data_IF_069719225877
#
_entry.id   IF_069719225877
#
_cell.length_a   1.000
_cell.length_b   1.000
_cell.length_c   1.000
_cell.angle_alpha   90.00
_cell.angle_beta   90.00
_cell.angle_gamma   90.00
#
_symmetry.space_group_name_H-M   'P 1'
#
loop_
_entity.id
_entity.type
_entity.pdbx_description
1 polymer ?
#
# COMPACT_ATOMS: atom_id res chain seq x y z
N UNK A 1 -22.02 6.15 12.67
CA UNK A 1 -23.08 6.37 12.28
C UNK A 1 -23.34 4.97 11.24
N UNK A 2 -24.08 3.83 11.37
CA UNK A 2 -23.85 2.52 11.03
C UNK A 2 -25.57 2.47 10.40
N UNK A 3 -26.40 3.56 10.00
CA UNK A 3 -28.14 3.36 10.17
C UNK A 3 -27.85 3.62 8.54
N UNK A 4 -28.16 2.51 7.57
CA UNK A 4 -28.56 2.73 5.86
C UNK A 4 -27.75 1.96 5.48
N UNK A 5 -26.77 0.69 6.02
CA UNK A 5 -25.97 0.16 5.65
C UNK A 5 -26.61 -1.29 5.36
N UNK A 6 -26.79 -1.86 4.34
CA UNK A 6 -26.90 -3.47 4.18
C UNK A 6 -26.59 -4.68 4.71
N UNK A 7 -25.31 -4.28 5.22
CA UNK A 7 -24.10 -5.54 5.98
C UNK A 7 -23.45 -4.86 7.21
N UNK A 8 -24.38 -4.78 8.17
CA UNK A 8 -23.82 -4.77 9.66
C UNK A 8 -22.68 -5.27 10.45
N UNK A 9 -22.56 -6.82 10.34
CA UNK A 9 -21.60 -7.75 10.78
C UNK A 9 -20.94 -8.80 9.64
N UNK A 10 -20.28 -9.37 10.39
CA UNK A 10 -18.66 -10.19 9.75
C UNK A 10 -20.07 -11.51 8.94
N UNK A 11 -20.76 -11.99 10.18
CA UNK A 11 -21.85 -12.81 9.95
C UNK A 11 -22.78 -13.08 8.47
N UNK A 12 -23.34 -11.73 8.37
CA UNK A 12 -24.18 -10.91 7.16
C UNK A 12 -23.27 -10.63 5.92
N UNK A 13 -21.82 -11.20 6.13
CA UNK A 13 -21.23 -11.45 4.82
C UNK A 13 -21.43 -12.79 4.00
N UNK A 14 -22.33 -13.57 4.54
CA UNK A 14 -22.56 -14.91 4.01
C UNK A 14 -23.31 -14.88 2.51
N UNK A 15 -22.80 -15.77 1.27
CA UNK A 15 -23.33 -15.20 0.09
C UNK A 15 -23.11 -14.20 -0.74
N UNK A 16 -22.28 -12.64 0.21
CA UNK A 16 -22.24 -11.54 -0.44
C UNK A 16 -20.59 -11.91 -1.36
N UNK A 17 -20.66 -10.89 -2.09
CA UNK A 17 -18.95 -10.53 -2.58
C UNK A 17 -18.86 -9.34 -2.29
N UNK A 18 -17.51 -9.93 -2.07
CA UNK A 18 -16.81 -9.51 -0.75
C UNK A 18 -14.90 -8.90 -1.34
N UNK A 19 -14.62 -7.73 -1.70
CA UNK A 19 -13.70 -6.94 -2.12
C UNK A 19 -12.86 -6.82 -1.58
N UNK A 20 -11.78 -7.61 -1.49
CA UNK A 20 -9.85 -6.99 -0.88
C UNK A 20 -9.09 -8.07 -1.87
N UNK A 21 -7.59 -7.46 -1.88
CA UNK A 21 -6.18 -8.01 -2.76
C UNK A 21 -6.18 -9.50 -2.44
N UNK A 22 -5.79 -9.67 -3.14
CA UNK A 22 -5.63 -11.25 -2.65
C UNK A 22 -3.73 -11.69 -2.09
N UNK A 23 -3.96 -11.93 -1.21
CA UNK A 23 -2.34 -12.32 -0.69
C UNK A 23 -2.18 -11.14 0.12
N UNK A 24 -2.91 -10.15 0.22
CA UNK A 24 -2.74 -8.91 1.19
C UNK A 24 -2.96 -9.18 2.81
N UNK A 25 -2.55 -8.35 3.44
CA UNK A 25 -3.62 -7.90 4.91
C UNK A 25 -4.76 -8.03 4.99
N UNK A 26 -5.64 -7.50 4.13
CA UNK A 26 -7.02 -7.14 3.90
C UNK A 26 -7.66 -8.58 3.34
N UNK A 27 -6.45 -9.91 2.99
CA UNK A 27 -6.96 -11.53 2.62
C UNK A 27 -6.87 -12.24 3.67
N UNK A 28 -5.78 -11.71 4.44
CA UNK A 28 -5.57 -12.67 5.72
C UNK A 28 -7.04 -11.25 7.10
N UNK A 29 -7.08 -10.93 6.82
CA UNK A 29 -8.32 -10.16 7.55
C UNK A 29 -9.98 -10.94 7.78
N UNK A 30 -9.80 -10.49 6.19
CA UNK A 30 -11.20 -11.66 5.98
C UNK A 30 -11.18 -12.98 6.32
N UNK A 31 -10.47 -13.86 6.16
CA UNK A 31 -10.09 -15.07 6.47
C UNK A 31 -10.77 -14.98 7.90
N UNK A 32 -9.34 -14.25 8.80
CA UNK A 32 -9.65 -14.58 9.73
C UNK A 32 -10.89 -13.76 10.90
N UNK A 33 -11.33 -12.60 10.24
CA UNK A 33 -12.63 -12.44 10.44
C UNK A 33 -14.04 -13.23 10.43
N UNK A 34 -14.22 -14.50 9.36
CA UNK A 34 -14.70 -15.41 8.82
C UNK A 34 -14.82 -16.41 9.65
N UNK A 35 -13.80 -16.86 10.14
CA UNK A 35 -13.12 -17.80 11.15
C UNK A 35 -13.83 -17.18 12.42
N UNK A 36 -13.87 -15.91 13.10
CA UNK A 36 -14.78 -15.71 14.52
C UNK A 36 -15.93 -15.86 14.31
N UNK A 37 -16.80 -16.21 13.32
CA UNK A 37 -18.34 -16.28 13.08
C UNK A 37 -18.59 -17.72 12.65
N UNK A 38 -17.15 -18.91 12.30
CA UNK A 38 -17.78 -19.85 12.18
C UNK A 38 -18.27 -20.00 10.37
N UNK A 39 -17.64 -19.02 9.52
CA UNK A 39 -17.56 -18.78 8.50
C UNK A 39 -15.84 -19.14 7.70
N UNK A 40 -16.29 -19.30 6.16
CA UNK A 40 -14.82 -19.48 5.47
C UNK A 40 -15.16 -19.08 4.27
N UNK A 41 -13.78 -18.99 3.34
CA UNK A 41 -13.91 -18.23 1.79
C UNK A 41 -14.68 -19.08 0.97
N UNK A 42 -15.29 -19.87 1.47
CA UNK A 42 -16.71 -20.48 0.47
C UNK A 42 -18.17 -20.25 1.04
N UNK A 43 -18.20 -19.36 1.67
CA UNK A 43 -19.26 -18.53 2.53
C UNK A 43 -19.81 -17.33 2.05
N UNK A 44 -18.13 -16.98 1.09
CA UNK A 44 -18.87 -15.54 0.69
C UNK A 44 -18.11 -15.70 -0.75
N UNK A 45 -18.46 -14.58 -1.59
CA UNK A 45 -17.97 -14.45 -3.73
C UNK A 45 -16.60 -13.60 -3.30
N UNK A 46 -15.31 -13.93 -2.97
CA UNK A 46 -14.26 -12.99 -3.34
C UNK A 46 -14.32 -12.24 -4.09
N UNK A 47 -14.06 -10.83 -4.28
CA UNK A 47 -13.66 -10.20 -5.59
C UNK A 47 -12.38 -9.46 -5.25
N UNK A 48 -11.23 -9.97 -5.86
CA UNK A 48 -9.65 -9.89 -5.99
C UNK A 48 -9.72 -8.25 -6.44
N UNK A 49 -9.49 -7.85 -5.34
CA UNK A 49 -9.24 -6.07 -5.97
C UNK A 49 -8.60 -5.35 -5.00
N UNK A 50 -7.76 -4.16 -5.67
CA UNK A 50 -7.16 -3.34 -5.00
C UNK A 50 -8.41 -2.82 -4.22
N UNK A 51 -7.66 -2.34 -2.89
CA UNK A 51 -8.20 -1.14 -1.83
C UNK A 51 -8.54 -0.24 -2.49
N UNK A 52 -8.40 0.90 -3.37
CA UNK A 52 -9.10 1.97 -4.18
C UNK A 52 -10.18 1.01 -5.17
N UNK A 53 -9.95 0.10 -5.95
CA UNK A 53 -10.75 -0.60 -7.00
C UNK A 53 -11.95 -1.27 -5.98
N UNK A 54 -11.85 -1.16 -4.71
CA UNK A 54 -12.55 -2.17 -3.49
C UNK A 54 -13.58 -0.99 -3.47
N UNK A 55 -13.02 0.12 -2.90
CA UNK A 55 -14.09 1.18 -2.77
C UNK A 55 -15.29 1.83 -3.76
N UNK A 56 -14.39 1.21 -4.77
CA UNK A 56 -15.42 2.01 -6.28
C UNK A 56 -16.33 1.11 -7.02
N UNK A 57 -15.75 0.21 -6.65
CA UNK A 57 -16.90 -1.22 -6.70
C UNK A 57 -17.58 -1.16 -5.74
N UNK A 58 -17.23 -0.89 -4.55
CA UNK A 58 -18.52 -0.86 -2.86
C UNK A 58 -19.25 -0.01 -3.16
N UNK A 59 -18.95 0.94 -3.56
CA UNK A 59 -20.04 2.68 -3.42
C UNK A 59 -20.26 2.65 -5.07
N UNK A 60 -20.35 1.65 -5.89
CA UNK A 60 -20.77 1.73 -7.77
C UNK A 60 -21.98 0.29 -7.47
N UNK A 61 -22.33 -0.49 -6.12
CA UNK A 61 -23.12 -1.20 -5.81
C UNK A 61 -22.23 -2.50 -6.34
N UNK A 62 -21.38 -2.70 -6.87
CA UNK A 62 -20.84 -3.87 -7.76
C UNK A 62 -20.52 -4.79 -6.98
N UNK A 63 -20.14 -4.54 -5.51
CA UNK A 63 -19.71 -5.41 -4.65
C UNK A 63 -20.76 -5.18 -3.06
N UNK A 64 -20.59 -5.91 -2.28
CA UNK A 64 -21.73 -6.20 -1.25
C UNK A 64 -20.73 -5.49 0.29
N UNK A 65 -19.60 -5.63 0.08
CA UNK A 65 -18.28 -5.16 1.53
C UNK A 65 -17.17 -5.67 0.54
N UNK A 66 -16.25 -4.49 1.35
CA UNK A 66 -14.93 -4.08 0.95
C UNK A 66 -13.79 -4.25 2.47
N UNK A 67 -12.81 -5.00 2.45
CA UNK A 67 -11.98 -5.04 3.48
C UNK A 67 -10.37 -4.44 3.25
N UNK A 68 -10.34 -3.18 3.77
CA UNK A 68 -9.02 -2.00 3.48
C UNK A 68 -9.23 -1.70 5.11
N UNK A 69 -7.75 -1.33 5.92
CA UNK A 69 -7.01 -0.81 6.43
C UNK A 69 -6.53 0.46 6.34
N UNK A 70 -7.27 2.03 7.37
CA UNK A 70 -6.78 3.17 7.53
C UNK A 70 -5.94 3.12 8.71
N UNK A 71 -4.97 4.08 8.02
CA UNK A 71 -4.13 5.14 7.09
C UNK A 71 -2.95 4.23 6.57
N UNK A 72 -3.31 4.98 5.33
CA UNK A 72 -2.26 4.24 4.12
C UNK A 72 -1.12 5.97 4.04
N UNK A 73 0.16 5.15 4.09
CA UNK A 73 1.07 6.75 3.72
C UNK A 73 1.68 6.33 2.17
N UNK A 74 1.47 7.59 1.55
CA UNK A 74 1.56 8.00 0.12
C UNK A 74 3.28 7.59 -0.45
N UNK A 75 3.41 7.21 -1.76
CA UNK A 75 4.34 6.34 -2.16
C UNK A 75 5.76 7.89 -2.47
N UNK A 76 5.34 8.42 -2.80
CA UNK A 76 6.19 9.50 -2.73
C UNK A 76 7.05 10.03 -1.16
N UNK A 77 6.17 9.62 -0.06
CA UNK A 77 6.85 9.63 0.76
C UNK A 77 7.50 8.82 1.87
N UNK A 78 6.95 7.72 1.08
CA UNK A 78 7.70 5.95 1.58
C UNK A 78 9.00 6.00 1.19
N UNK A 79 9.15 5.91 -0.04
CA UNK A 79 10.94 6.24 -1.05
C UNK A 79 11.70 6.87 -0.04
N UNK A 80 11.31 8.15 0.54
CA UNK A 80 11.82 8.85 1.20
C UNK A 80 12.24 8.23 2.59
N UNK A 81 10.95 7.68 3.15
CA UNK A 81 11.32 6.59 4.64
C UNK A 81 12.22 5.96 4.47
N UNK A 82 12.28 4.99 3.61
CA UNK A 82 13.10 3.57 3.57
C UNK A 82 14.55 4.32 3.44
N UNK A 83 14.97 5.45 2.58
CA UNK A 83 16.06 6.16 2.38
C UNK A 83 16.74 6.48 3.89
N UNK A 84 15.83 6.82 5.31
CA UNK A 84 16.07 7.42 5.67
C UNK A 84 16.65 5.88 7.06
N UNK A 85 16.33 4.93 6.17
CA UNK A 85 16.91 3.69 7.17
C UNK A 85 17.95 3.07 6.62
N UNK A 86 18.40 3.92 5.36
CA UNK A 86 19.38 3.53 4.70
C UNK A 86 19.31 2.06 3.38
N UNK A 87 17.91 2.00 2.95
CA UNK A 87 17.19 1.24 1.94
C UNK A 87 17.51 2.69 0.70
N UNK A 88 18.47 2.60 -0.54
CA UNK A 88 18.56 3.35 -1.08
C UNK A 88 17.48 3.28 -2.00
N UNK A 89 16.56 4.52 -2.48
CA UNK A 89 15.20 4.33 -3.40
C UNK A 89 15.87 5.03 -4.94
N UNK A 90 15.24 4.70 -5.71
CA UNK A 90 15.45 4.53 -7.30
C UNK A 90 14.97 6.42 -6.93
N UNK A 91 15.99 6.84 -8.03
CA UNK A 91 15.90 8.52 -7.43
C UNK A 91 14.47 8.74 -8.63
N UNK A 92 13.85 9.83 -7.98
CA UNK A 92 12.94 10.21 -8.47
C UNK A 92 12.71 11.97 -8.13
N UNK A 93 11.57 12.62 -8.57
CA UNK A 93 11.45 13.98 -8.69
C UNK A 93 9.60 14.20 -8.99
N UNK A 94 9.27 14.78 -8.00
CA UNK A 94 7.68 14.90 -7.88
C UNK A 94 7.32 16.40 -8.89
N UNK A 95 7.21 16.16 -9.78
CA UNK A 95 6.32 16.80 -10.92
C UNK A 95 4.67 17.33 -11.03
N UNK A 96 4.45 18.16 -11.66
CA UNK A 96 2.87 18.72 -11.81
C UNK A 96 2.46 19.56 -13.36
N UNK A 97 3.27 19.72 -14.43
CA UNK A 97 3.16 19.97 -15.39
C UNK A 97 4.43 19.11 -16.68
N UNK A 98 3.82 19.34 -17.53
CA UNK A 98 4.62 18.53 -18.88
C UNK A 98 6.06 19.31 -18.62
N UNK A 99 5.54 20.72 -18.95
CA UNK A 99 7.25 21.67 -18.61
C UNK A 99 8.21 21.34 -17.37
N UNK A 100 7.73 21.01 -16.37
CA UNK A 100 8.45 20.65 -14.82
C UNK A 100 9.05 18.93 -15.33
N UNK A 101 8.37 18.52 -15.94
CA UNK A 101 8.87 16.77 -16.26
C UNK A 101 9.95 16.45 -16.76
N UNK A 102 10.70 17.70 -17.83
CA UNK A 102 11.25 17.11 -19.03
C UNK A 102 12.89 17.41 -18.62
N UNK A 103 12.97 18.74 -17.39
CA UNK A 103 14.34 18.58 -16.79
C UNK A 103 14.75 17.55 -15.84
N UNK A 104 13.85 17.12 -14.79
CA UNK A 104 14.07 16.07 -14.57
C UNK A 104 14.63 14.52 -14.68
N UNK A 105 13.42 14.62 -16.36
CA UNK A 105 13.84 13.13 -16.77
C UNK A 105 14.87 13.24 -17.39
N UNK A 106 15.41 14.72 -17.98
CA UNK A 106 16.71 14.91 -18.50
C UNK A 106 17.94 14.61 -17.31
N UNK A 107 17.83 14.83 -16.20
CA UNK A 107 18.88 14.84 -14.97
C UNK A 107 19.06 13.50 -14.95
N UNK A 108 18.47 12.90 -14.66
CA UNK A 108 18.15 11.44 -14.50
C UNK A 108 19.54 10.44 -15.43
N UNK A 109 19.49 11.12 -17.07
CA UNK A 109 20.33 10.32 -17.60
C UNK A 109 20.39 8.74 -18.21
N UNK A 110 18.92 8.51 -18.11
CA UNK A 110 18.57 7.22 -18.45
C UNK A 110 16.88 7.36 -18.97
N UNK A 111 16.33 6.13 -19.32
CA UNK A 111 15.11 6.08 -20.05
C UNK A 111 14.35 6.48 -18.04
N UNK A 112 12.99 7.07 -18.35
CA UNK A 112 12.24 6.91 -17.40
C UNK A 112 11.20 6.46 -16.96
N UNK A 113 10.26 6.15 -15.67
CA UNK A 113 8.99 5.88 -15.53
C UNK A 113 8.23 7.21 -14.84
N UNK A 114 7.51 7.39 -15.74
CA UNK A 114 6.33 8.35 -15.03
C UNK A 114 5.23 7.79 -14.61
N UNK A 115 5.30 8.00 -13.01
CA UNK A 115 3.93 7.69 -12.15
C UNK A 115 2.53 8.62 -11.78
N UNK A 116 1.82 8.05 -11.52
CA UNK A 116 0.83 9.13 -11.07
C UNK A 116 0.62 8.74 -9.41
N UNK A 117 1.16 9.76 -8.80
CA UNK A 117 1.21 10.43 -7.32
C UNK A 117 0.12 10.94 -6.91
N UNK A 118 -1.07 9.41 -6.61
CA UNK A 118 -2.16 9.35 -5.50
C UNK A 118 -1.99 8.55 -4.14
N UNK A 119 -2.89 9.34 -3.46
CA UNK A 119 -2.69 8.98 -2.36
C UNK A 119 -4.28 7.75 -2.41
N UNK A 120 -5.30 7.83 -3.75
CA UNK A 120 -6.44 7.41 -3.74
C UNK A 120 -6.42 6.57 -4.39
N UNK A 121 -5.10 6.13 -5.37
CA UNK A 121 -4.98 5.37 -6.59
C UNK A 121 -4.11 3.77 -6.17
N UNK A 122 -4.15 3.05 -5.63
CA UNK A 122 -3.07 2.05 -5.63
C UNK A 122 -2.74 1.28 -6.88
N UNK A 123 -3.69 0.89 -7.24
CA UNK A 123 -3.51 0.16 -8.72
C UNK A 123 -3.27 1.02 -10.25
N UNK A 124 -1.88 1.97 -10.23
CA UNK A 124 -1.96 3.07 -10.96
C UNK A 124 -1.84 2.21 -12.55
N UNK A 125 -1.27 1.59 -12.81
CA UNK A 125 -0.80 0.82 -14.06
C UNK A 125 -2.40 0.41 -14.65
N UNK A 126 -3.18 0.08 -14.03
CA UNK A 126 -4.64 -0.19 -14.26
C UNK A 126 -5.23 0.16 -15.18
N UNK A 127 -5.34 1.73 -15.00
CA UNK A 127 -5.96 3.16 -14.95
C UNK A 127 -4.81 3.81 -15.86
N UNK A 128 -3.80 3.79 -16.64
CA UNK A 128 -2.66 4.22 -17.58
C UNK A 128 -1.88 4.65 -16.31
N UNK A 129 -2.24 4.94 -15.53
CA UNK A 129 -1.80 5.96 -14.00
C UNK A 129 -0.20 5.37 -14.12
N UNK A 130 0.76 4.55 -14.69
CA UNK A 130 2.00 4.10 -14.90
C UNK A 130 2.93 4.35 -16.70
N UNK A 131 3.59 4.42 -16.56
CA UNK A 131 4.95 4.61 -18.08
C UNK A 131 5.79 4.31 -17.97
N UNK A 132 6.31 3.72 -18.17
CA UNK A 132 7.91 2.84 -18.67
C UNK A 132 8.23 2.93 -19.94
N UNK A 133 10.33 3.36 -19.32
CA UNK A 133 10.60 3.31 -21.10
C UNK A 133 10.60 4.77 -21.38
N UNK A 134 10.05 5.96 -20.70
CA UNK A 134 10.00 6.98 -21.43
C UNK A 134 11.39 8.19 -21.92
N UNK A 135 11.81 8.12 -22.84
CA UNK A 135 12.79 9.22 -23.32
C UNK A 135 12.42 10.86 -22.41
N UNK A 136 13.64 11.42 -22.31
CA UNK A 136 13.23 13.10 -21.86
C UNK A 136 12.16 13.79 -22.52
N UNK A 137 12.09 13.95 -23.87
CA UNK A 137 11.19 14.48 -24.79
C UNK A 137 9.81 14.04 -25.08
N UNK A 138 9.58 12.76 -24.95
CA UNK A 138 8.75 12.15 -24.76
C UNK A 138 7.69 12.30 -23.06
N UNK A 139 8.04 12.82 -22.41
CA UNK A 139 7.43 12.50 -20.80
C UNK A 139 6.47 13.71 -20.79
N UNK A 140 6.29 15.00 -21.51
CA UNK A 140 5.67 16.23 -21.61
C UNK A 140 4.60 15.71 -22.32
N UNK A 141 4.68 14.86 -23.45
CA UNK A 141 3.24 14.43 -23.74
C UNK A 141 2.19 13.30 -23.40
N UNK A 142 3.59 12.36 -23.02
CA UNK A 142 3.07 11.53 -22.44
C UNK A 142 2.20 11.79 -20.65
N UNK A 143 2.54 12.88 -19.95
CA UNK A 143 2.03 13.17 -18.76
C UNK A 143 0.90 13.74 -19.32
N UNK A 144 0.52 14.77 -20.19
CA UNK A 144 -0.60 15.32 -20.60
C UNK A 144 -1.44 13.99 -20.78
N UNK A 145 -1.25 13.58 -21.73
CA UNK A 145 -2.28 12.10 -21.86
C UNK A 145 -2.84 11.31 -20.24
N UNK A 146 -1.78 11.04 -19.89
CA UNK A 146 -1.96 10.30 -18.48
C UNK A 146 -2.84 10.76 -17.71
N UNK A 147 -2.65 12.36 -17.69
CA UNK A 147 -3.93 13.00 -17.00
C UNK A 147 -4.89 12.75 -17.13
N UNK A 148 -5.33 12.55 -19.06
CA UNK A 148 -7.30 12.52 -18.92
C UNK A 148 -6.80 11.29 -19.54
N UNK A 149 -6.31 10.18 -19.22
CA UNK A 149 -6.76 8.71 -19.28
C UNK A 149 -7.05 8.87 -17.69
N UNK A 150 -6.56 9.23 -16.90
CA UNK A 150 -6.99 8.98 -15.44
C UNK A 150 -8.13 9.39 -14.97
N UNK A 151 -8.28 11.08 -15.71
CA UNK A 151 -9.74 11.72 -15.78
C UNK A 151 -11.20 10.95 -16.24
N UNK A 152 -10.35 10.57 -17.84
CA UNK A 152 -11.53 9.90 -17.56
C UNK A 152 -12.05 8.50 -16.57
N UNK A 153 -11.10 7.90 -16.66
CA UNK A 153 -11.41 6.50 -15.85
C UNK A 153 -11.78 6.39 -14.27
N UNK A 154 -11.49 7.49 -13.66
CA UNK A 154 -12.02 7.92 -12.27
C UNK A 154 -12.87 8.84 -11.89
N UNK A 155 -13.10 10.10 -13.33
CA UNK A 155 -13.74 11.49 -12.87
C UNK A 155 -13.06 12.03 -11.90
N UNK A 156 -12.01 11.92 -11.85
CA UNK A 156 -11.00 13.53 -11.27
C UNK A 156 -9.66 13.42 -11.98
N UNK A 157 -9.16 14.60 -11.71
CA UNK A 157 -7.58 15.36 -12.82
C UNK A 157 -7.00 14.68 -11.74
N UNK A 158 -5.97 14.23 -12.15
CA UNK A 158 -4.85 14.16 -11.08
C UNK A 158 -3.59 15.49 -11.06
N UNK A 159 -3.21 15.66 -10.28
CA UNK A 159 -2.30 17.65 -10.24
C UNK A 159 -1.01 16.99 -9.79
N UNK A 160 -0.33 15.65 -9.28
CA UNK A 160 0.99 15.07 -8.91
C UNK A 160 0.98 13.91 -10.01
N UNK A 161 2.69 13.96 -10.20
CA UNK A 161 3.04 12.84 -10.67
C UNK A 161 4.54 12.83 -10.28
N UNK A 162 5.02 11.67 -10.89
CA UNK A 162 6.43 11.15 -9.93
C UNK A 162 7.00 10.55 -11.39
N UNK A 163 8.48 11.34 -12.00
CA UNK A 163 9.18 11.46 -12.73
C UNK A 163 10.66 10.23 -12.10
N UNK A 164 10.76 9.19 -12.54
CA UNK A 164 11.16 8.03 -11.72
C UNK A 164 12.61 7.62 -12.38
N UNK A 165 13.72 6.62 -12.24
CA UNK A 165 14.62 6.37 -12.82
C UNK A 165 14.40 4.86 -13.02
N UNK A 166 14.22 4.60 -14.61
CA UNK A 166 13.80 2.93 -14.82
C UNK A 166 15.10 1.99 -14.16
N UNK A 167 15.28 1.35 -13.56
CA UNK A 167 16.21 0.12 -12.93
C UNK A 167 15.96 -0.55 -14.24
N UNK A 168 16.70 -0.96 -15.05
CA UNK A 168 16.67 -1.49 -16.14
C UNK A 168 17.17 -2.99 -16.18
N UNK A 169 18.23 -3.53 -15.12
CA UNK A 169 19.21 -4.53 -14.49
C UNK A 169 18.85 -4.77 -12.74
N UNK A 170 19.43 -6.33 -12.63
CA UNK A 170 18.93 -6.49 -11.40
C UNK A 170 18.17 -7.51 -10.76
N UNK A 171 17.80 -8.01 -9.79
CA UNK A 171 17.19 -9.01 -9.78
C UNK A 171 15.93 -8.44 -9.05
N UNK A 172 14.46 -8.56 -9.29
CA UNK A 172 13.39 -7.99 -8.86
C UNK A 172 13.57 -8.74 -7.72
N UNK A 173 13.08 -8.40 -6.41
CA UNK A 173 12.43 -8.42 -4.94
C UNK A 173 11.31 -8.19 -4.37
N UNK A 174 10.79 -8.65 -3.57
CA UNK A 174 9.86 -7.94 -2.31
C UNK A 174 10.45 -8.01 -1.31
N UNK A 175 10.26 -7.38 -0.16
CA UNK A 175 10.60 -7.48 0.78
C UNK A 175 9.41 -6.57 1.68
N UNK A 176 8.37 -7.78 2.15
CA UNK A 176 7.32 -7.29 3.52
C UNK A 176 7.65 -7.40 4.70
N UNK A 177 6.71 -6.89 5.42
CA UNK A 177 6.32 -6.90 6.94
C UNK A 177 5.24 -7.44 7.26
N UNK A 178 4.29 -8.14 7.87
CA UNK A 178 2.75 -7.94 8.85
C UNK A 178 3.30 -8.19 9.52
N UNK A 179 1.80 -7.35 10.62
CA UNK A 179 2.12 -7.41 12.18
C UNK A 179 0.74 -8.04 12.70
N UNK A 180 0.00 -8.42 13.53
CA UNK A 180 -0.96 -9.41 13.30
C UNK A 180 -1.03 -9.84 14.82
N UNK A 181 -1.72 -10.25 15.60
CA UNK A 181 -1.87 -10.69 16.80
C UNK A 181 -1.11 -11.96 17.38
N UNK A 182 -0.18 -12.69 16.25
CA UNK A 182 0.59 -13.91 16.48
C UNK A 182 1.82 -12.94 16.73
N UNK A 183 1.99 -11.75 16.27
CA UNK A 183 3.17 -10.91 15.92
C UNK A 183 3.45 -10.41 14.72
N UNK A 184 4.90 -10.43 14.75
CA UNK A 184 5.55 -9.31 13.58
C UNK A 184 6.32 -10.16 12.64
N UNK A 185 5.96 -10.42 11.45
CA UNK A 185 6.52 -11.31 10.53
C UNK A 185 7.20 -10.49 9.34
N UNK A 186 8.22 -11.04 8.79
CA UNK A 186 9.36 -10.49 8.09
C UNK A 186 9.01 -11.17 6.85
N UNK A 187 9.13 -11.05 5.49
CA UNK A 187 9.47 -11.34 4.48
C UNK A 187 10.61 -11.00 3.26
N UNK A 188 11.22 -11.60 2.93
CA UNK A 188 11.82 -11.91 1.21
C UNK A 188 10.72 -12.20 0.93
N UNK A 189 10.96 -11.89 -0.38
CA UNK A 189 10.56 -12.74 -1.98
C UNK A 189 10.84 -12.28 -3.19
N UNK A 190 10.93 -13.12 -3.77
CA UNK A 190 11.13 -13.02 -5.26
C UNK A 190 10.14 -11.83 -6.29
N UNK A 191 10.53 -10.90 -6.33
CA UNK A 191 9.34 -9.98 -7.47
C UNK A 191 9.13 -10.15 -9.04
N UNK A 192 8.60 -9.36 -9.61
CA UNK A 192 8.16 -9.37 -10.60
C UNK A 192 6.76 -10.23 -10.95
N UNK A 193 6.16 -10.39 -11.97
CA UNK A 193 5.51 -10.90 -12.88
C UNK A 193 5.54 -12.50 -12.48
N UNK A 194 6.88 -13.12 -12.90
CA UNK A 194 6.97 -14.84 -12.87
C UNK A 194 6.96 -14.66 -11.33
N UNK A 195 6.93 -13.88 -10.22
CA UNK A 195 7.48 -14.65 -8.58
C UNK A 195 5.89 -14.59 -8.38
N UNK A 196 5.11 -13.95 -8.77
CA UNK A 196 3.71 -14.48 -8.66
C UNK A 196 3.01 -15.57 -8.89
N UNK A 197 3.56 -16.26 -9.85
CA UNK A 197 3.09 -17.48 -10.17
C UNK A 197 3.91 -18.70 -9.19
N UNK A 198 5.18 -18.13 -8.83
CA UNK A 198 6.04 -19.10 -8.39
C UNK A 198 5.98 -18.96 -6.58
N UNK A 199 5.28 -18.09 -6.34
CA UNK A 199 4.86 -17.92 -4.91
C UNK A 199 6.28 -18.31 -3.80
N UNK A 200 7.82 -17.80 -4.38
CA UNK A 200 8.75 -18.20 -3.69
C UNK A 200 8.99 -16.95 -2.51
N UNK A 201 8.63 -17.27 -1.36
CA UNK A 201 8.42 -15.96 0.26
C UNK A 201 9.42 -16.98 1.06
N UNK A 202 10.01 -16.16 1.83
CA UNK A 202 10.49 -16.79 2.96
C UNK A 202 9.80 -15.88 4.02
N UNK A 203 8.75 -16.94 5.32
CA UNK A 203 8.43 -15.93 6.06
C UNK A 203 9.07 -16.27 7.49
N UNK A 204 9.63 -15.29 8.14
CA UNK A 204 10.10 -14.87 9.68
C UNK A 204 9.36 -14.52 10.47
N UNK A 205 9.30 -15.27 11.86
CA UNK A 205 8.77 -14.27 13.01
C UNK A 205 10.06 -13.14 13.53
N UNK A 206 10.02 -11.84 13.73
CA UNK A 206 10.69 -10.97 14.51
C UNK A 206 10.58 -10.93 15.73
N UNK A 207 11.33 -11.52 16.78
CA UNK A 207 11.09 -10.82 18.01
C UNK A 207 10.56 -9.21 18.24
N UNK A 208 9.77 -9.15 19.39
CA UNK A 208 9.38 -7.90 19.89
C UNK A 208 10.08 -6.93 19.84
N UNK A 209 11.89 -7.23 20.51
CA UNK A 209 12.62 -6.20 20.83
C UNK A 209 14.05 -6.59 19.81
N UNK A 210 14.07 -7.43 19.14
CA UNK A 210 15.42 -7.56 18.48
C UNK A 210 15.13 -7.39 16.96
N UNK A 211 16.53 -7.13 16.50
CA UNK A 211 16.63 -6.84 14.91
C UNK A 211 16.63 -7.98 14.48
N UNK A 212 15.96 -8.24 12.98
CA UNK A 212 17.40 -9.60 12.22
C UNK A 212 18.34 -8.99 12.02
N UNK A 213 19.09 -10.65 12.45
CA UNK A 213 20.56 -10.36 11.95
C UNK A 213 20.90 -10.04 10.61
N UNK A 214 21.84 -10.27 10.08
CA UNK A 214 22.65 -9.93 8.81
C UNK A 214 22.77 -11.24 8.29
N UNK A 215 22.93 -12.37 9.45
CA UNK A 215 23.13 -13.92 9.18
C UNK A 215 21.54 -14.43 8.57
N UNK A 216 21.13 -13.97 9.82
CA UNK A 216 19.66 -14.40 9.52
C UNK A 216 19.08 -14.04 8.54
N UNK A 217 19.18 -13.04 7.78
CA UNK A 217 18.36 -12.26 6.55
C UNK A 217 19.42 -12.88 5.42
N UNK A 218 20.17 -13.08 5.42
CA UNK A 218 21.33 -13.99 4.67
C UNK A 218 20.82 -15.54 4.44
N UNK A 219 20.39 -16.29 5.51
CA UNK A 219 20.00 -17.45 5.88
C UNK A 219 18.45 -17.72 5.07
N UNK A 220 17.76 -15.98 5.51
CA UNK A 220 16.36 -16.19 4.79
C UNK A 220 16.67 -16.41 3.21
N UNK A 221 17.10 -15.42 2.89
CA UNK A 221 17.60 -15.42 1.33
C UNK A 221 18.00 -16.82 0.62
N UNK A 222 18.32 -17.14 0.78
CA UNK A 222 19.06 -18.44 0.58
C UNK A 222 18.17 -19.61 0.44
N UNK A 223 16.79 -19.58 1.46
CA UNK A 223 15.73 -20.47 1.56
C UNK A 223 15.14 -19.98 0.40
N UNK A 224 15.19 -19.14 -0.66
CA UNK A 224 14.29 -18.53 -1.75
C UNK A 224 14.66 -20.00 -2.31
N UNK A 225 13.55 -20.69 -3.33
CA UNK A 225 13.66 -21.64 -4.21
C UNK A 225 14.41 -20.81 -5.72
N UNK A 226 14.44 -19.65 -6.01
CA UNK A 226 14.94 -18.70 -6.57
C UNK A 226 16.18 -18.56 -6.03
N UNK A 227 17.10 -18.41 -5.10
CA UNK A 227 17.94 -18.46 -4.57
C UNK A 227 19.11 -18.75 -5.84
N UNK A 228 19.08 -19.26 -6.62
CA UNK A 228 20.38 -19.51 -7.76
C UNK A 228 20.41 -18.15 -8.45
N UNK A 229 19.09 -17.24 -8.80
CA UNK A 229 19.04 -16.25 -9.56
C UNK A 229 19.80 -15.09 -8.92
N UNK A 230 19.98 -14.92 -7.65
CA UNK A 230 20.82 -14.27 -7.13
C UNK A 230 22.45 -14.81 -6.63
N UNK A 231 22.38 -15.93 -6.77
CA UNK A 231 23.65 -16.62 -7.23
C UNK A 231 24.78 -16.57 -8.20
N UNK A 232 23.96 -15.82 -9.20
CA UNK A 232 24.47 -15.87 -10.55
C UNK A 232 23.47 -17.58 -11.70
N UNK A 233 23.03 -17.28 -12.56
CA UNK A 233 22.52 -17.97 -13.57
C UNK A 233 22.80 -17.72 -14.81
N UNK A 234 23.44 -18.92 -15.80
CA UNK A 234 23.47 -18.91 -17.21
C UNK A 234 23.99 -17.38 -17.51
N UNK A 235 25.58 -17.34 -16.89
CA UNK A 235 26.24 -16.02 -17.53
C UNK A 235 25.72 -14.53 -16.86
N UNK A 236 24.30 -14.62 -16.20
CA UNK A 236 24.01 -13.52 -15.18
C UNK A 236 25.31 -12.98 -14.02
N UNK A 237 25.56 -11.91 -14.31
CA UNK A 237 26.59 -11.76 -12.94
C UNK A 237 26.23 -11.77 -11.46
N UNK A 238 26.36 -12.42 -10.57
CA UNK A 238 26.38 -12.42 -8.99
C UNK A 238 25.19 -10.97 -8.71
N UNK A 239 24.07 -11.27 -8.15
CA UNK A 239 23.40 -10.18 -7.20
C UNK A 239 24.12 -9.54 -6.36
N UNK A 240 23.83 -8.56 -5.48
CA UNK A 240 24.60 -7.97 -4.50
C UNK A 240 23.63 -8.44 -3.33
N UNK A 241 24.21 -9.58 -3.05
CA UNK A 241 23.35 -10.33 -1.95
C UNK A 241 23.34 -9.35 -0.32
N UNK A 242 25.03 -9.28 0.12
CA UNK A 242 25.14 -8.88 0.87
C UNK A 242 24.28 -7.28 1.03
N UNK A 243 24.28 -6.33 -0.16
CA UNK A 243 23.08 -5.40 -0.01
C UNK A 243 22.01 -5.68 0.30
N UNK A 244 21.10 -7.15 -0.19
CA UNK A 244 19.53 -7.15 -0.01
C UNK A 244 19.68 -7.49 1.66
N UNK A 245 20.79 -8.24 2.34
CA UNK A 245 20.87 -8.73 3.52
C UNK A 245 20.65 -7.70 4.54
N UNK A 246 21.61 -6.55 4.01
CA UNK A 246 21.50 -5.19 5.14
C UNK A 246 20.59 -4.49 5.09
N UNK A 247 19.75 -4.24 3.26
CA UNK A 247 18.08 -4.04 3.25
C UNK A 247 17.17 -4.40 4.13
N UNK A 248 17.43 -6.15 3.95
CA UNK A 248 16.12 -6.66 5.43
C UNK A 248 16.49 -6.19 6.43
N UNK A 249 17.84 -6.46 6.84
CA UNK A 249 18.48 -5.60 8.63
C UNK A 249 17.51 -4.21 8.76
N UNK A 250 18.01 -3.37 7.84
CA UNK A 250 17.59 -1.73 7.41
C UNK A 250 16.18 -2.07 7.64
N UNK A 251 15.37 -2.78 7.43
CA UNK A 251 13.94 -2.62 7.08
C UNK A 251 13.24 -3.66 8.64
N UNK A 252 14.06 -4.10 8.95
CA UNK A 252 13.76 -4.42 10.36
C UNK A 252 13.86 -3.88 11.65
N UNK A 253 14.72 -2.56 10.84
CA UNK A 253 14.64 -1.51 12.24
C UNK A 253 13.75 -0.25 12.27
N UNK A 254 13.63 -0.19 10.71
CA UNK A 254 12.36 0.59 10.32
C UNK A 254 10.81 0.05 11.31
N UNK A 255 11.00 -1.01 11.07
CA UNK A 255 9.91 -2.01 11.72
C UNK A 255 9.93 -1.91 13.19
N UNK A 256 10.55 -2.10 14.07
CA UNK A 256 11.56 -2.35 15.22
C UNK A 256 10.93 -0.58 15.86
N UNK A 257 11.57 0.51 14.86
CA UNK A 257 11.40 1.89 15.62
C UNK A 257 9.93 2.58 15.39
N UNK A 258 8.99 2.15 14.51
CA UNK A 258 7.88 2.41 14.31
C UNK A 258 6.60 2.31 15.26
N UNK A 259 7.25 0.53 15.79
CA UNK A 259 6.86 -0.39 16.60
C UNK A 259 5.53 -0.34 16.38
N UNK A 260 4.03 -0.62 16.99
CA UNK A 260 3.04 -0.72 16.90
C UNK A 260 2.41 0.17 15.49
N UNK A 261 3.07 1.04 15.40
CA UNK A 261 2.56 2.24 14.42
C UNK A 261 1.97 1.57 13.06
N UNK A 262 3.42 0.66 13.28
CA UNK A 262 3.61 -0.02 11.54
C UNK A 262 2.56 -1.57 11.35
N UNK A 263 1.96 -1.49 10.70
CA UNK A 263 1.01 -2.82 10.57
C UNK A 263 1.43 -3.53 9.64
N UNK A 264 2.22 -2.92 8.77
CA UNK A 264 2.40 -3.59 7.06
C UNK A 264 3.15 -2.38 6.62
N UNK A 265 3.95 -2.82 5.88
CA UNK A 265 4.88 -2.53 4.51
C UNK A 265 5.78 -3.20 4.00
N UNK A 266 5.59 -2.91 2.48
CA UNK A 266 6.11 -3.57 1.29
C UNK A 266 6.94 -2.88 0.42
N UNK A 267 7.90 -3.33 0.30
CA UNK A 267 8.77 -2.44 -1.30
C UNK A 267 8.72 -3.55 -2.12
N UNK A 268 8.18 -3.02 -3.14
CA UNK A 268 8.14 -3.94 -4.28
C UNK A 268 7.79 -2.68 -5.22
N UNK A 269 8.91 -2.76 -6.70
CA UNK A 269 10.06 -4.08 -6.63
C UNK A 269 10.99 -3.32 -6.04
N UNK A 270 12.64 -3.89 -4.68
CA UNK A 270 13.44 -3.78 -4.80
C UNK A 270 14.15 -4.49 -5.40
N UNK A 271 14.71 -3.54 -6.65
CA UNK A 271 16.16 -3.93 -7.05
C UNK A 271 17.26 -4.29 -6.55
N UNK A 272 17.83 -5.93 -6.79
CA UNK A 272 18.74 -6.37 -6.17
C UNK A 272 20.32 -6.06 -7.47
N UNK A 273 20.69 -4.87 -7.52
CA UNK A 273 21.79 -4.74 -8.61
C UNK A 273 22.81 -6.07 -8.44
N UNK A 274 23.92 -6.00 -9.50
CA UNK A 274 25.24 -6.91 -9.71
C UNK A 274 25.86 -6.56 -8.27
N UNK A 275 26.78 -7.51 -7.74
CA UNK A 275 27.88 -7.05 -6.92
C UNK A 275 28.22 -6.39 -6.83
N UNK A 276 28.54 -5.55 -5.56
CA UNK A 276 28.79 -4.67 -5.25
C UNK A 276 28.53 -2.59 -5.88
N UNK A 277 26.96 -3.05 -6.34
CA UNK A 277 26.02 -1.73 -7.01
C UNK A 277 24.63 -1.45 -5.81
N UNK A 278 24.59 -2.71 -5.17
CA UNK A 278 23.38 -2.33 -3.93
C UNK A 278 22.33 -2.58 -4.55
N UNK A 279 21.65 -1.85 -3.99
CA UNK A 279 19.42 -2.34 -4.00
C UNK A 279 18.73 -0.69 -4.62
N UNK A 280 18.10 -0.91 -4.47
CA UNK A 280 17.25 0.38 -5.53
C UNK A 280 15.82 -0.03 -4.83
N UNK A 281 15.15 1.01 -4.19
CA UNK A 281 13.22 0.54 -4.08
C UNK A 281 12.90 1.52 -4.77
N UNK A 282 12.18 0.77 -5.69
CA UNK A 282 11.66 1.38 -6.70
C UNK A 282 9.78 1.97 -6.42
N UNK A 283 9.33 1.15 -5.14
CA UNK A 283 8.17 1.58 -4.96
C UNK A 283 7.57 1.02 -3.35
N UNK A 284 6.75 1.36 -2.81
CA UNK A 284 6.40 0.83 -1.90
C UNK A 284 4.85 1.18 -1.02
N UNK A 285 4.59 0.62 -0.15
CA UNK A 285 2.92 1.01 0.50
C UNK A 285 3.78 0.55 2.11
N UNK A 286 3.03 1.60 2.93
CA UNK A 286 2.89 1.10 4.47
C UNK A 286 1.53 1.62 4.72
N UNK A 287 1.17 0.64 5.83
CA UNK A 287 0.05 0.97 6.52
C UNK A 287 0.27 1.30 8.09
N UNK A 288 -0.25 2.51 8.63
CA UNK A 288 -0.26 3.11 9.77
C UNK A 288 -1.22 2.82 10.83
N UNK A 289 -1.00 1.80 12.31
CA UNK A 289 -2.32 1.99 12.63
C UNK A 289 -2.65 3.60 13.08
N UNK A 290 -4.09 4.07 12.78
CA UNK A 290 -4.33 4.99 13.30
C UNK A 290 -3.84 5.50 14.40
N UNK A 291 -3.60 6.39 15.69
CA UNK A 291 -3.71 6.51 16.45
C UNK A 291 -5.57 6.77 17.41
N UNK A 292 -5.46 5.56 17.67
CA UNK A 292 -6.68 5.20 19.00
C UNK A 292 -6.69 5.29 20.52
N UNK A 293 -6.24 6.42 20.74
CA UNK A 293 -6.43 7.11 22.57
C UNK A 293 -5.79 5.47 23.45
N UNK A 294 -4.42 5.87 23.59
CA UNK A 294 -3.38 5.34 24.97
C UNK A 294 -4.05 3.94 25.99
N UNK A 295 -4.11 2.86 25.58
CA UNK A 295 -3.67 1.56 26.46
C UNK A 295 -4.78 2.29 28.06
N UNK A 296 -5.90 1.82 27.73
CA UNK A 296 -6.40 1.60 29.11
C UNK A 296 -6.20 0.17 29.62
N UNK A 297 -5.06 -0.48 29.74
CA UNK A 297 -4.87 -2.07 30.61
C UNK A 297 -3.24 -2.37 30.59
N UNK A 298 -3.21 -1.49 31.65
CA UNK A 298 -1.98 -1.62 33.03
C UNK A 298 -1.91 -0.98 34.10
N UNK A 299 -2.75 -0.74 34.69
CA UNK A 299 -2.95 -0.75 35.81
C UNK A 299 -3.96 -1.26 36.50
N UNK A 300 -4.25 -2.49 37.55
CA UNK A 300 -4.15 -3.00 38.40
C UNK A 300 -3.87 -4.72 38.44
N UNK A 301 -2.79 -4.74 39.07
CA UNK A 301 -2.41 -6.29 39.21
C UNK A 301 -1.02 -5.75 39.95
N UNK A 302 -1.20 -5.32 41.44
CA UNK A 302 -0.58 -5.04 42.38
C UNK A 302 -1.20 -4.32 44.10
N UNK A 303 -1.36 -5.61 44.97
CA UNK A 303 -1.78 -5.40 46.10
C UNK A 303 -3.11 -4.49 46.65
N UNK A 304 -3.88 -5.11 46.98
CA UNK A 304 -3.96 -5.84 48.54
C UNK A 304 -4.85 -7.05 49.13
N UNK A 305 -4.63 -8.22 49.44
CA UNK A 305 -5.16 -8.72 50.35
C UNK A 305 -5.27 -8.36 51.90
N UNK A 306 -6.38 -7.73 52.58
CA UNK A 306 -6.65 -8.00 54.01
C UNK A 306 -7.82 -6.71 54.21
N UNK A 307 -8.95 -7.72 55.17
CA UNK A 307 -9.59 -7.00 56.22
C UNK A 307 -10.47 -6.06 55.94
N UNK A 308 -11.65 -6.59 55.90
CA UNK A 308 -12.52 -6.31 57.10
C UNK A 308 -12.72 -4.58 57.68
N UNK A 309 -14.36 -4.88 57.47
CA UNK A 309 -15.18 -4.27 58.35
C UNK A 309 -15.56 -2.36 58.62
N UNK A 310 -17.20 -2.48 58.23
CA UNK A 310 -17.37 -1.19 59.27
C UNK A 310 -17.60 0.41 58.46
N UNK A 311 -18.87 0.45 57.84
CA UNK A 311 -20.10 1.51 57.84
C UNK A 311 -19.38 3.37 58.21
N UNK A 312 -19.95 3.87 57.56
CA UNK A 312 -20.67 5.10 57.72
C UNK A 312 -21.55 6.00 56.18
N UNK A 313 -22.72 6.20 56.46
CA UNK A 313 -23.12 6.46 55.20
C UNK A 313 -23.46 8.19 55.11
N UNK A 314 -23.10 8.55 53.86
CA UNK A 314 -24.16 10.08 53.73
C UNK A 314 -24.40 9.79 52.22
N UNK A 315 -25.66 10.17 51.81
CA UNK A 315 -26.26 10.57 50.69
C UNK A 315 -25.57 11.13 49.75
N UNK A 316 -25.93 11.13 48.14
CA UNK A 316 -25.72 11.32 46.66
C UNK A 316 -26.81 10.95 46.31
N UNK A 317 -27.41 11.59 45.00
CA UNK A 317 -28.45 11.20 44.39
C UNK A 317 -27.93 10.52 43.07
N UNK A 318 -28.92 9.66 42.40
CA UNK A 318 -28.40 8.70 41.07
C UNK A 318 -28.11 9.55 40.21
N UNK A 319 -27.33 9.08 39.51
CA UNK A 319 -26.38 9.58 38.21
C UNK A 319 -27.08 8.28 37.12
N UNK A 320 -26.95 8.27 36.19
CA UNK A 320 -27.68 7.49 35.25
C UNK A 320 -26.75 6.18 35.05
N UNK A 321 -27.39 5.11 34.93
CA UNK A 321 -26.56 3.81 34.40
C UNK A 321 -26.07 4.05 32.44
N UNK A 322 -24.85 3.77 33.12
CA UNK A 322 -24.06 3.54 31.96
C UNK A 322 -23.55 2.34 31.58
N UNK A 323 -24.76 1.98 30.75
CA UNK A 323 -24.77 0.75 29.72
C UNK A 323 -23.35 0.45 29.18
N UNK A 324 -22.48 -0.74 29.57
CA UNK A 324 -21.70 -1.23 28.61
C UNK A 324 -22.01 -1.21 27.10
N UNK A 325 -21.36 -0.83 26.26
CA UNK A 325 -21.31 -0.29 25.18
C UNK A 325 -20.20 -1.37 24.67
N UNK A 326 -21.09 -2.25 23.67
CA UNK A 326 -20.25 -3.21 22.63
C UNK A 326 -19.42 -2.69 21.86
N UNK A 327 -18.20 -3.41 22.01
CA UNK A 327 -16.78 -3.39 21.09
C UNK A 327 -17.65 -3.19 19.63
N UNK A 328 -17.07 -1.82 18.74
CA UNK A 328 -17.93 -1.43 17.55
C UNK A 328 -16.48 -2.10 16.35
N UNK A 329 -17.13 -3.41 15.82
CA UNK A 329 -16.68 -3.63 14.70
C UNK A 329 -16.40 -2.59 13.56
N UNK A 330 -15.22 -1.75 13.05
CA UNK A 330 -15.88 -0.22 12.39
C UNK A 330 -15.50 -0.92 10.96
N UNK A 331 -16.87 -1.73 10.43
CA UNK A 331 -16.60 -1.77 8.84
C UNK A 331 -16.78 -0.47 8.35
N UNK A 332 -15.60 0.59 7.97
CA UNK A 332 -15.77 1.85 6.96
C UNK A 332 -16.87 1.52 5.81
N UNK A 333 -17.91 1.99 5.96
CA UNK A 333 -18.67 2.19 4.44
C UNK A 333 -18.79 3.30 4.49
N UNK A 334 -18.19 4.49 3.58
CA UNK A 334 -18.49 5.76 3.45
C UNK A 334 -19.95 5.75 2.75
N UNK A 335 -20.51 6.94 3.31
CA UNK A 335 -22.10 7.39 2.81
C UNK A 335 -21.64 8.25 1.61
N UNK A 336 -22.15 8.25 0.22
CA UNK A 336 -21.78 9.68 -0.43
C UNK A 336 -22.89 10.58 -0.28
N UNK A 337 -22.68 11.74 0.19
CA UNK A 337 -23.58 12.63 -0.13
C UNK A 337 -23.62 13.42 -1.36
N UNK A 338 -24.58 13.79 -2.31
CA UNK A 338 -24.68 15.06 -3.82
C UNK A 338 -24.40 16.30 -2.86
N UNK A 339 -23.61 16.75 -3.18
CA UNK A 339 -23.86 17.86 -3.37
C UNK A 339 -24.00 18.72 -4.50
N UNK A 340 -25.28 19.78 -4.68
CA UNK A 340 -25.47 19.98 -6.09
C UNK A 340 -24.03 21.05 -6.45
N UNK A 341 -24.92 21.11 -7.42
CA UNK A 341 -23.40 22.05 -8.53
C UNK A 341 -23.47 23.67 -8.11
N UNK A 342 -22.69 24.47 -7.61
CA UNK A 342 -22.61 25.31 -7.02
C UNK A 342 -21.99 26.13 -8.80
N UNK A 343 -22.44 26.59 -9.71
CA UNK A 343 -21.74 27.26 -10.97
C UNK A 343 -20.61 28.43 -10.50
N UNK A 344 -19.52 28.35 -10.99
CA UNK A 344 -18.89 29.46 -11.72
C UNK A 344 -17.71 29.24 -11.85
N UNK A 345 -17.00 29.49 -12.75
CA UNK A 345 -15.40 29.83 -12.95
C UNK A 345 -15.02 28.97 -14.06
N UNK A 346 -14.85 29.01 -15.44
CA UNK A 346 -14.61 29.08 -16.74
C UNK A 346 -13.38 28.11 -16.97
N UNK A 347 -13.91 27.32 -17.24
CA UNK A 347 -13.00 26.00 -18.45
C UNK A 347 -12.81 26.74 -19.64
N UNK A 348 -11.40 26.53 -20.39
CA UNK A 348 -11.24 26.90 -21.84
C UNK A 348 -11.47 25.72 -22.21
N UNK A 349 -11.91 24.96 -23.42
CA UNK A 349 -12.14 24.20 -24.36
C UNK A 349 -10.79 23.40 -24.87
N UNK A 350 -10.30 22.20 -24.79
CA UNK A 350 -9.56 21.42 -25.15
C UNK A 350 -10.17 21.06 -26.81
N UNK A 351 -9.89 22.15 -27.56
CA UNK A 351 -9.87 21.81 -29.64
C UNK A 351 -8.44 20.71 -29.96
N UNK A 352 -9.03 20.13 -30.39
CA UNK A 352 -8.49 19.05 -31.27
C UNK A 352 -7.89 19.94 -32.57
N UNK A 353 -6.79 19.94 -32.83
CA UNK A 353 -6.03 20.72 -34.14
C UNK A 353 -6.29 19.43 -35.25
N UNK A 354 -7.74 19.82 -35.78
CA UNK A 354 -7.33 18.86 -37.48
C UNK A 354 -6.69 19.78 -38.48
N UNK A 355 -6.33 19.09 -38.67
CA UNK A 355 -5.01 19.56 -39.86
C UNK A 355 -5.94 20.32 -40.94
N UNK A 356 -5.23 20.91 -41.49
CA UNK A 356 -5.43 22.01 -43.05
C UNK A 356 -5.07 20.62 -44.30
N UNK A 357 -6.22 20.52 -45.11
CA UNK A 357 -5.75 19.97 -46.50
C UNK A 357 -5.62 21.62 -47.84
N UNK A 358 -4.91 21.48 -48.53
CA UNK A 358 -4.62 22.12 -49.39
C UNK A 358 -5.60 21.95 -50.75
N UNK A 359 -5.97 23.61 -51.34
CA UNK A 359 -6.99 22.97 -52.02
C UNK A 359 -6.29 22.92 -53.59
N UNK A 360 -7.15 22.37 -54.34
CA UNK A 360 -7.05 22.17 -55.85
C UNK A 360 -7.71 23.19 -56.48
N UNK A 361 -7.01 23.85 -57.05
CA UNK A 361 -7.59 24.93 -58.50
C UNK A 361 -7.94 23.98 -59.65
N UNK A 362 -9.01 24.49 -60.78
CA UNK A 362 -9.34 23.81 -61.51
C UNK A 362 -10.93 24.13 -62.11
N UNK A 363 -10.89 25.80 -62.35
CA UNK A 363 -11.50 25.71 -64.11
C UNK A 363 -11.96 27.27 -63.64
#
# INVERSE_FOLDING_TARGET
MLDGLPVKTVAGLKGRTVAFARGSSSNYMIVAALDKVGLSDADIKPAFVSPADARAAFVGGKVGAWVIRDPYLAPAGLTALFDRFGITPARERVVRTSADAEQPARDLDSRVVLKLLSNRITHKSDIGGVAVGLAADEIGARLTRMRCDVEAATGFAPDTFLVQEMVSSGVEMIVGLHRDQLGTAILPGMGGVTAEILNDTVLRMLPTDALLSHRDACEMIRELRTWPLLDGYRGRPRADVDALAAALVAFSRMVLQLGERLVEAEINPLFVLDSGRGVRAADGVAVLACRGVAAASAHRARSIHAHSASAIASTGTPGPKVAATPFVFRCCASAAGKIPPNTTGIAAPCNASSSSSPSTSST
#
